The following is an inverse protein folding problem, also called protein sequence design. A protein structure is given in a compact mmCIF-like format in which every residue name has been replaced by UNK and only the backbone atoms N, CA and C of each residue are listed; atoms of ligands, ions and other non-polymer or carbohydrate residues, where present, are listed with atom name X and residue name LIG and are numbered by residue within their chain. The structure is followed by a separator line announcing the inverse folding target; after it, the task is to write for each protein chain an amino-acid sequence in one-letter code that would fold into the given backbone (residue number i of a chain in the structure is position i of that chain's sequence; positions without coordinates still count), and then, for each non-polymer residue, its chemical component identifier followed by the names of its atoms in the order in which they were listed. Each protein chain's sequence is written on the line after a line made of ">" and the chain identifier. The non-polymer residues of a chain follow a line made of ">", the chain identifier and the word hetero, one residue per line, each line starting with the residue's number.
data_IF_259572137984
#
_entry.id   IF_259572137984
#
_cell.length_a   1.000
_cell.length_b   1.000
_cell.length_c   1.000
_cell.angle_alpha   90.00
_cell.angle_beta   90.00
_cell.angle_gamma   90.00
#
_symmetry.space_group_name_H-M   'P 1'
#
loop_
_entity.id
_entity.type
_entity.pdbx_description
1 polymer ?
#
# COMPACT_ATOMS: atom_id res chain seq x y z
N UNK A 1 29.54 17.85 -13.56
CA UNK A 1 29.11 18.94 -13.98
C UNK A 1 29.02 19.86 -13.02
N UNK A 2 30.02 20.87 -12.97
CA UNK A 2 30.13 21.72 -12.31
C UNK A 2 29.01 23.06 -12.65
N UNK A 3 27.78 22.82 -11.71
CA UNK A 3 27.05 23.68 -11.44
C UNK A 3 27.18 25.59 -11.86
N UNK A 4 27.00 26.08 -13.05
CA UNK A 4 27.18 27.35 -13.02
C UNK A 4 26.92 28.34 -12.34
N UNK A 5 27.54 29.20 -11.67
CA UNK A 5 27.44 30.42 -10.51
C UNK A 5 25.86 30.83 -10.06
N UNK A 6 25.38 31.19 -11.63
CA UNK A 6 24.39 31.74 -11.41
C UNK A 6 23.15 30.68 -11.16
N UNK A 7 23.17 29.44 -10.87
CA UNK A 7 22.77 28.21 -10.13
C UNK A 7 21.99 28.77 -8.75
N UNK A 8 23.15 29.24 -7.94
CA UNK A 8 23.43 29.41 -6.71
C UNK A 8 22.27 30.77 -5.97
N UNK A 9 22.21 31.60 -7.04
CA UNK A 9 21.52 32.63 -6.98
C UNK A 9 19.73 32.91 -7.40
N UNK A 10 18.56 32.47 -6.30
CA UNK A 10 17.44 32.65 -7.23
C UNK A 10 17.05 33.68 -7.77
N UNK A 11 17.17 34.83 -7.47
CA UNK A 11 17.04 35.79 -7.98
C UNK A 11 17.19 35.74 -9.57
N UNK A 12 18.78 35.69 -9.78
CA UNK A 12 19.30 35.22 -11.18
C UNK A 12 18.56 34.06 -11.91
N UNK A 13 18.14 33.02 -11.00
CA UNK A 13 17.51 31.63 -11.47
C UNK A 13 15.85 31.93 -11.97
N UNK A 14 15.15 33.07 -11.30
CA UNK A 14 14.08 33.36 -11.41
C UNK A 14 13.66 33.91 -12.46
N UNK A 15 14.41 35.07 -12.69
CA UNK A 15 14.90 35.86 -14.10
C UNK A 15 15.06 34.89 -15.22
N UNK A 16 15.82 33.71 -15.33
CA UNK A 16 16.27 32.66 -16.23
C UNK A 16 14.68 32.10 -16.79
N UNK A 17 14.54 31.89 -15.59
CA UNK A 17 12.82 30.61 -16.15
C UNK A 17 12.31 31.69 -16.60
N UNK A 18 12.08 32.80 -16.58
CA UNK A 18 10.99 33.72 -17.30
C UNK A 18 11.03 33.75 -19.05
N UNK A 19 12.65 33.56 -19.14
CA UNK A 19 13.11 33.26 -20.29
C UNK A 19 13.48 31.99 -21.02
N UNK A 20 12.78 31.36 -20.51
CA UNK A 20 12.65 30.00 -21.14
C UNK A 20 11.66 29.91 -21.90
N UNK A 21 11.45 28.87 -22.67
CA UNK A 21 10.35 28.19 -23.39
C UNK A 21 9.38 27.14 -22.50
N UNK A 22 8.43 26.84 -23.10
CA UNK A 22 7.34 25.91 -21.91
C UNK A 22 7.52 24.93 -22.19
N UNK A 23 8.10 23.91 -23.44
CA UNK A 23 9.08 22.85 -23.57
C UNK A 23 10.20 22.90 -22.35
N UNK A 24 11.35 23.87 -22.65
CA UNK A 24 12.37 24.18 -21.65
C UNK A 24 11.91 24.00 -20.23
N UNK A 25 11.09 24.73 -19.81
CA UNK A 25 10.40 24.75 -18.37
C UNK A 25 9.75 23.36 -17.97
N UNK A 26 8.89 23.18 -18.47
CA UNK A 26 8.69 21.14 -18.57
C UNK A 26 9.91 20.47 -18.49
N UNK A 27 11.07 20.56 -18.88
CA UNK A 27 12.38 19.56 -19.21
C UNK A 27 13.42 19.99 -17.83
N UNK A 28 13.01 21.16 -17.12
CA UNK A 28 13.70 21.46 -16.06
C UNK A 28 13.01 21.03 -15.14
N UNK A 29 11.41 21.00 -14.96
CA UNK A 29 10.86 20.65 -14.03
C UNK A 29 10.90 18.88 -13.49
N UNK A 30 10.97 18.19 -14.67
CA UNK A 30 11.33 16.77 -14.83
C UNK A 30 12.67 16.12 -14.18
N UNK A 31 13.39 17.38 -14.57
CA UNK A 31 15.08 16.76 -14.25
C UNK A 31 15.47 17.35 -12.81
N UNK A 32 14.92 18.77 -12.32
CA UNK A 32 15.23 19.09 -11.11
C UNK A 32 15.18 18.16 -9.83
N UNK A 33 15.78 17.59 -8.66
CA UNK A 33 16.02 16.96 -8.00
C UNK A 33 15.18 17.80 -6.75
N UNK A 34 13.86 17.12 -6.16
CA UNK A 34 12.71 18.34 -5.53
C UNK A 34 13.03 18.57 -4.11
N UNK A 35 14.10 17.15 -3.99
CA UNK A 35 14.65 17.20 -1.94
C UNK A 35 15.81 17.72 -2.02
N UNK A 36 16.64 18.16 -2.95
CA UNK A 36 18.29 18.48 -3.02
C UNK A 36 18.50 20.00 -3.30
N UNK A 37 17.32 20.19 -4.22
CA UNK A 37 17.06 21.50 -4.63
C UNK A 37 15.57 21.92 -4.40
N UNK A 38 15.19 22.37 -3.41
CA UNK A 38 14.15 22.67 -3.08
C UNK A 38 13.54 23.87 -3.55
N UNK A 39 14.34 24.60 -3.53
CA UNK A 39 14.04 26.29 -3.49
C UNK A 39 14.13 26.66 -4.88
N UNK A 40 14.76 26.13 -5.76
CA UNK A 40 14.81 26.00 -7.32
C UNK A 40 14.15 24.94 -7.61
N UNK A 41 13.45 23.93 -7.19
CA UNK A 41 12.20 23.19 -7.53
C UNK A 41 10.77 24.10 -7.51
N UNK A 42 10.73 24.96 -6.57
CA UNK A 42 9.57 25.82 -5.64
C UNK A 42 9.39 27.01 -6.96
N UNK A 43 10.55 27.80 -7.28
CA UNK A 43 10.76 28.97 -8.37
C UNK A 43 10.41 28.11 -9.99
N UNK A 44 10.55 26.76 -10.26
CA UNK A 44 10.26 26.41 -11.79
C UNK A 44 8.90 26.43 -11.34
N UNK A 45 8.03 25.61 -10.15
CA UNK A 45 6.70 25.22 -9.93
C UNK A 45 5.95 26.65 -9.95
N UNK A 46 6.50 27.98 -9.38
CA UNK A 46 5.83 29.28 -9.20
C UNK A 46 5.85 29.47 -10.60
N UNK A 47 6.51 29.98 -11.90
CA UNK A 47 6.80 30.26 -13.36
C UNK A 47 5.58 29.30 -14.36
N UNK A 48 5.63 27.71 -13.86
CA UNK A 48 4.78 26.90 -14.47
C UNK A 48 3.11 27.47 -14.24
N UNK A 49 3.31 27.77 -12.92
CA UNK A 49 1.45 28.13 -12.82
C UNK A 49 1.72 29.38 -13.55
N UNK A 50 2.82 30.34 -12.77
CA UNK A 50 1.83 32.00 -13.74
C UNK A 50 1.88 31.75 -15.22
N UNK A 51 2.48 30.45 -15.93
CA UNK A 51 2.13 30.42 -17.47
C UNK A 51 0.69 29.78 -17.77
N UNK A 52 0.01 29.32 -16.70
CA UNK A 52 -1.23 28.18 -16.58
C UNK A 52 -0.49 26.84 -17.20
N UNK A 53 0.55 26.78 -17.16
CA UNK A 53 0.62 25.09 -17.25
C UNK A 53 0.54 24.79 -15.95
N UNK A 54 -0.15 23.33 -16.24
CA UNK A 54 -0.71 22.63 -14.67
C UNK A 54 0.74 21.56 -15.26
N UNK A 55 1.86 21.43 -14.73
CA UNK A 55 2.64 20.09 -14.05
C UNK A 55 1.85 19.16 -14.07
N UNK A 56 1.82 18.39 -15.36
CA UNK A 56 1.41 17.04 -14.80
C UNK A 56 1.94 16.42 -13.33
N UNK A 57 1.90 16.55 -12.56
CA UNK A 57 2.84 15.63 -11.59
C UNK A 57 3.10 14.49 -11.96
N UNK A 58 4.85 14.71 -12.33
CA UNK A 58 5.18 13.23 -12.78
C UNK A 58 4.56 12.38 -11.88
N UNK A 59 3.46 11.59 -11.76
CA UNK A 59 3.40 10.56 -10.63
C UNK A 59 4.55 9.60 -11.72
N UNK A 60 5.78 9.87 -10.54
CA UNK A 60 7.04 8.84 -10.99
C UNK A 60 6.47 7.72 -11.03
N UNK A 61 6.25 6.95 -12.51
CA UNK A 61 5.68 5.42 -13.04
C UNK A 61 6.51 4.76 -11.71
N UNK A 62 5.51 4.43 -10.53
CA UNK A 62 6.17 3.81 -9.88
C UNK A 62 5.85 2.32 -10.02
N UNK A 63 6.67 1.56 -10.43
CA UNK A 63 7.29 0.62 -10.95
C UNK A 63 6.31 -0.14 -11.32
N UNK A 64 5.37 -0.23 -11.89
CA UNK A 64 4.19 -0.98 -12.26
C UNK A 64 3.87 -1.94 -11.30
N UNK A 65 3.84 -1.39 -10.08
CA UNK A 65 3.96 -2.26 -9.04
C UNK A 65 2.16 -2.70 -8.95
N UNK A 66 1.60 -3.81 -10.09
CA UNK A 66 -0.04 -4.31 -9.87
C UNK A 66 -0.15 -4.77 -8.73
N UNK A 67 0.59 -4.70 -7.45
CA UNK A 67 -0.14 -4.92 -6.53
C UNK A 67 -0.55 -3.19 -5.42
N UNK A 68 -0.27 -2.30 -6.10
CA UNK A 68 -0.31 -1.10 -5.30
C UNK A 68 -1.86 -0.58 -5.13
N UNK A 69 -2.52 -1.06 -3.73
CA UNK A 69 -4.07 -0.29 -3.95
C UNK A 69 -4.28 1.18 -3.82
N UNK A 70 -3.44 2.23 -3.85
CA UNK A 70 -3.85 3.23 -3.80
C UNK A 70 -3.93 4.15 -5.17
N UNK A 71 -3.19 3.27 -6.60
CA UNK A 71 -3.20 3.57 -8.17
C UNK A 71 -4.07 2.76 -8.19
N UNK A 72 -4.59 1.47 -7.85
CA UNK A 72 -6.17 0.96 -8.37
C UNK A 72 -7.19 2.05 -8.26
N UNK A 73 -7.23 2.47 -6.59
CA UNK A 73 -8.32 3.43 -6.50
C UNK A 73 -8.09 5.17 -6.81
N UNK A 74 -6.91 5.40 -7.38
CA UNK A 74 -6.55 6.78 -8.10
C UNK A 74 -7.08 6.58 -9.46
N UNK A 75 -7.27 5.19 -10.20
CA UNK A 75 -7.70 5.09 -11.80
C UNK A 75 -9.24 5.09 -11.41
N UNK A 76 -9.64 5.35 -10.44
CA UNK A 76 -11.09 5.57 -10.15
C UNK A 76 -11.44 7.14 -10.33
N UNK A 77 -11.99 7.47 -11.40
CA UNK A 77 -12.08 9.20 -11.65
C UNK A 77 -13.58 9.45 -10.53
N UNK A 78 -14.28 8.51 -10.07
CA UNK A 78 -15.32 9.04 -9.63
C UNK A 78 -14.77 9.36 -7.82
N UNK A 79 -14.23 8.73 -7.53
CA UNK A 79 -12.97 8.48 -6.17
C UNK A 79 -12.15 9.71 -6.41
N UNK A 80 -11.84 10.48 -6.77
CA UNK A 80 -11.28 11.14 -6.74
C UNK A 80 -11.20 12.58 -6.42
N UNK A 81 -12.81 12.73 -7.00
CA UNK A 81 -13.42 13.56 -6.58
C UNK A 81 -13.81 14.10 -4.82
N UNK A 82 -14.11 12.98 -4.03
CA UNK A 82 -13.93 13.33 -2.89
C UNK A 82 -12.71 12.33 -1.82
N UNK A 83 -12.45 13.09 -0.95
CA UNK A 83 -11.07 13.00 -0.21
C UNK A 83 -11.92 11.80 1.09
N UNK A 84 -12.94 11.90 1.61
CA UNK A 84 -14.35 11.03 1.94
C UNK A 84 -14.30 9.47 1.35
N UNK A 85 -14.77 9.33 0.36
CA UNK A 85 -14.91 8.30 -0.44
C UNK A 85 -13.41 7.55 -0.72
N UNK A 86 -12.54 8.32 -0.83
CA UNK A 86 -11.22 7.99 -1.43
C UNK A 86 -11.27 7.06 -0.32
N UNK A 87 -10.98 7.29 1.09
CA UNK A 87 -10.64 7.08 2.37
C UNK A 87 -11.21 5.71 2.65
N UNK A 88 -12.98 5.62 2.55
CA UNK A 88 -13.46 4.98 3.07
C UNK A 88 -13.09 3.87 2.00
N UNK A 89 -12.96 4.01 0.44
CA UNK A 89 -12.64 2.76 -0.12
C UNK A 89 -11.69 2.46 -0.44
N UNK A 90 -10.14 3.01 0.08
CA UNK A 90 -9.02 2.75 0.75
C UNK A 90 -8.88 1.72 1.87
N UNK A 91 -9.54 2.23 2.52
CA UNK A 91 -9.80 1.52 3.96
C UNK A 91 -10.56 0.22 4.02
N UNK A 92 -11.84 0.27 2.71
CA UNK A 92 -12.69 -0.89 2.58
C UNK A 92 -11.87 -2.09 1.82
N UNK A 93 -10.95 -1.85 0.32
CA UNK A 93 -10.00 -2.36 0.12
C UNK A 93 -8.82 -3.14 0.72
N UNK A 94 -7.99 -2.33 1.97
CA UNK A 94 -7.24 -2.51 3.01
C UNK A 94 -7.74 -4.22 3.57
N UNK A 95 -9.38 -3.85 4.18
CA UNK A 95 -9.76 -4.82 4.99
C UNK A 95 -9.54 -6.05 3.83
N UNK A 96 -10.39 -6.15 1.96
CA UNK A 96 -10.71 -6.76 1.81
C UNK A 96 -9.85 -8.12 1.12
N UNK A 97 -8.54 -6.87 1.19
CA UNK A 97 -6.78 -7.59 0.78
C UNK A 97 -6.60 -8.86 1.75
N UNK A 98 -6.71 -8.16 3.32
CA UNK A 98 -6.30 -8.61 4.34
C UNK A 98 -6.94 -9.97 4.58
N UNK A 99 -8.13 -9.73 4.35
CA UNK A 99 -9.39 -10.79 4.72
C UNK A 99 -9.24 -11.93 3.70
N UNK A 100 -8.99 -11.41 2.58
CA UNK A 100 -8.79 -13.10 1.32
C UNK A 100 -7.57 -13.51 1.38
N UNK A 101 -6.50 -12.72 1.34
CA UNK A 101 -5.03 -13.76 1.46
C UNK A 101 -5.28 -14.51 2.94
N UNK A 102 -5.76 -13.77 3.97
CA UNK A 102 -5.84 -14.59 4.84
C UNK A 102 -6.58 -16.11 4.94
N UNK A 103 -7.62 -15.72 4.56
CA UNK A 103 -8.69 -17.12 3.71
C UNK A 103 -7.98 -17.69 2.82
N UNK A 104 -7.11 -17.20 1.82
CA UNK A 104 -6.09 -17.84 0.93
C UNK A 104 -5.09 -18.62 1.72
N UNK A 105 -4.68 -18.50 2.76
CA UNK A 105 -3.80 -18.88 3.05
C UNK A 105 -4.06 -19.91 4.12
N UNK A 106 -5.37 -19.60 5.11
CA UNK A 106 -6.07 -20.76 5.64
C UNK A 106 -6.56 -21.93 5.02
N UNK A 107 -6.94 -21.65 3.60
CA UNK A 107 -7.58 -23.03 2.49
C UNK A 107 -6.51 -24.12 2.82
N UNK A 108 -5.00 -24.42 2.62
CA UNK A 108 -4.61 -25.55 2.70
C UNK A 108 -4.32 -25.76 3.91
N UNK A 109 -4.28 -24.88 5.18
CA UNK A 109 -4.63 -25.47 6.37
C UNK A 109 -5.87 -26.39 6.68
N UNK A 110 -7.07 -25.72 6.17
CA UNK A 110 -7.96 -26.92 6.49
C UNK A 110 -8.25 -27.68 5.63
N UNK A 111 -8.07 -27.54 4.18
CA UNK A 111 -7.45 -29.31 3.45
C UNK A 111 -7.18 -30.05 4.39
N UNK A 112 -5.86 -29.69 4.55
CA UNK A 112 -4.96 -30.59 5.34
C UNK A 112 -5.59 -31.16 6.63
N UNK A 113 -5.81 -30.33 7.42
CA UNK A 113 -6.93 -30.82 8.42
C UNK A 113 -8.33 -32.02 7.96
N UNK A 114 -8.82 -31.63 7.04
CA UNK A 114 -9.86 -32.14 6.54
C UNK A 114 -9.18 -33.71 6.10
N UNK A 115 -8.74 -33.51 5.45
CA UNK A 115 -7.84 -34.81 4.77
C UNK A 115 -6.74 -35.53 5.50
N UNK A 116 -6.04 -35.72 6.69
CA UNK A 116 -5.16 -35.64 7.61
C UNK A 116 -5.87 -36.10 9.01
N UNK A 117 -6.98 -35.51 9.30
CA UNK A 117 -7.18 -35.36 10.52
C UNK A 117 -5.99 -34.79 11.76
N UNK A 118 -6.49 -34.50 12.67
CA UNK A 118 -5.58 -34.34 13.66
C UNK A 118 -5.12 -35.07 14.72
N UNK A 119 -4.10 -35.78 14.51
CA UNK A 119 -3.57 -36.68 15.67
C UNK A 119 -2.43 -36.03 16.37
N UNK A 120 -2.73 -36.17 17.81
CA UNK A 120 -1.96 -35.69 19.03
C UNK A 120 -2.18 -34.32 18.86
N UNK A 121 -1.60 -33.55 20.35
CA UNK A 121 -1.04 -32.51 21.00
C UNK A 121 0.13 -31.62 20.26
N UNK A 122 0.78 -32.55 19.25
CA UNK A 122 2.26 -31.20 18.72
C UNK A 122 1.73 -31.28 17.19
N UNK A 123 0.97 -31.90 16.69
CA UNK A 123 0.00 -31.70 15.50
C UNK A 123 -0.82 -30.49 15.47
N UNK A 124 -1.57 -30.37 16.59
CA UNK A 124 -2.65 -29.39 16.98
C UNK A 124 -2.18 -27.96 17.25
N UNK A 125 -0.73 -28.13 17.93
CA UNK A 125 -0.32 -26.47 18.41
C UNK A 125 0.39 -26.45 17.20
N UNK A 126 0.67 -27.21 16.05
CA UNK A 126 1.51 -26.92 14.62
C UNK A 126 1.02 -26.38 13.72
N UNK A 127 -0.73 -26.64 14.11
CA UNK A 127 -1.81 -26.10 12.84
C UNK A 127 -2.39 -24.54 13.36
N UNK A 128 -2.55 -24.61 14.81
CA UNK A 128 -2.62 -23.38 15.58
C UNK A 128 -1.46 -22.50 15.09
N UNK A 129 -0.70 -22.67 15.42
CA UNK A 129 1.26 -21.64 15.02
C UNK A 129 0.97 -21.39 13.33
N UNK A 130 0.09 -22.00 12.42
CA UNK A 130 -0.09 -21.86 10.77
C UNK A 130 -1.27 -21.08 10.83
N UNK A 131 -2.07 -20.86 11.80
CA UNK A 131 -3.36 -20.24 11.69
C UNK A 131 -2.64 -18.87 11.98
N UNK A 132 -1.67 -18.86 13.00
CA UNK A 132 -1.07 -17.12 13.21
C UNK A 132 -0.31 -16.88 11.83
N UNK A 133 0.10 -17.31 11.48
CA UNK A 133 1.45 -17.22 9.78
C UNK A 133 0.48 -16.95 8.73
N UNK A 134 -1.24 -17.48 8.61
CA UNK A 134 -1.97 -16.69 7.86
C UNK A 134 -2.68 -15.73 8.23
N UNK A 135 -3.07 -14.83 8.93
CA UNK A 135 -3.10 -13.61 9.58
C UNK A 135 -2.03 -12.74 9.55
N UNK A 136 -0.89 -13.43 9.97
CA UNK A 136 0.24 -12.05 9.14
C UNK A 136 0.47 -12.58 7.92
N UNK A 137 0.05 -13.20 6.98
CA UNK A 137 0.16 -13.15 5.65
C UNK A 137 -0.87 -11.93 5.02
N UNK A 138 -2.28 -12.25 5.73
CA UNK A 138 -3.06 -11.11 5.45
C UNK A 138 -2.62 -9.64 6.16
N UNK A 139 -2.35 -9.50 6.68
CA UNK A 139 -1.43 -8.17 7.67
C UNK A 139 -0.47 -7.52 6.63
N UNK A 140 0.42 -8.42 6.37
CA UNK A 140 1.39 -8.07 5.48
C UNK A 140 0.93 -7.68 3.88
N UNK A 141 0.16 -8.86 3.14
CA UNK A 141 0.08 -8.71 2.03
C UNK A 141 -1.16 -7.15 1.93
N UNK A 142 -1.92 -6.59 3.23
CA UNK A 142 -2.30 -5.12 2.73
C UNK A 142 -1.08 -3.97 3.24
N UNK A 143 -0.19 -4.59 3.95
CA UNK A 143 0.83 -3.37 4.08
C UNK A 143 1.32 -3.58 2.62
N UNK A 144 1.98 -4.58 1.97
CA UNK A 144 2.49 -4.39 1.07
C UNK A 144 1.54 -3.60 0.07
N UNK A 145 0.38 -3.56 -0.17
CA UNK A 145 -0.67 -3.05 -0.65
C UNK A 145 -0.68 -1.28 -0.49
N UNK A 146 0.24 -1.08 0.24
CA UNK A 146 0.25 0.56 0.96
C UNK A 146 -0.59 1.11 1.53
N UNK A 147 -1.26 0.13 2.42
CA UNK A 147 -2.30 0.01 3.59
C UNK A 147 -1.22 0.57 4.67
N UNK A 148 -1.51 2.43 5.33
CA UNK A 148 -0.59 2.43 6.12
C UNK A 148 -1.65 3.61 7.11
N UNK A 149 -1.51 3.69 8.01
CA UNK A 149 -2.52 4.97 8.87
C UNK A 149 -3.30 4.58 9.56
N UNK A 150 -4.23 5.59 9.49
CA UNK A 150 -5.69 4.75 9.91
C UNK A 150 -6.34 4.02 8.97
N UNK A 151 -6.16 3.00 8.38
CA UNK A 151 -6.49 2.47 7.35
C UNK A 151 -5.92 1.37 7.66
N UNK A 152 -4.90 1.50 8.85
CA UNK A 152 -4.24 -0.43 8.69
C UNK A 152 -4.24 -1.02 9.37
N UNK A 153 -5.37 -0.39 11.04
CA UNK A 153 -6.34 -1.10 11.90
C UNK A 153 -7.68 -1.60 11.13
N UNK A 154 -8.21 -1.37 10.12
CA UNK A 154 -9.26 -1.84 9.43
C UNK A 154 -8.71 -3.16 8.20
N UNK A 155 -7.14 -2.69 8.07
CA UNK A 155 -6.62 -4.21 7.17
C UNK A 155 -6.54 -5.15 8.39
N UNK A 156 -6.10 -5.39 9.73
CA UNK A 156 -5.78 -6.21 11.13
C UNK A 156 -7.10 -6.79 11.32
N UNK A 157 -8.23 -5.92 11.53
CA UNK A 157 -9.32 -6.20 11.62
C UNK A 157 -10.12 -7.51 9.90
N UNK A 158 -9.81 -7.27 9.41
CA UNK A 158 -10.11 -8.28 7.96
C UNK A 158 -9.24 -9.12 8.11
N UNK A 159 -7.85 -9.38 8.80
CA UNK A 159 -7.10 -10.73 8.75
C UNK A 159 -7.90 -11.39 9.78
N UNK A 160 -8.34 -10.65 11.05
CA UNK A 160 -8.89 -10.83 12.33
C UNK A 160 -10.04 -11.66 11.76
N UNK A 161 -11.08 -11.37 11.29
CA UNK A 161 -12.45 -11.39 10.77
C UNK A 161 -12.12 -12.75 9.80
N UNK A 162 -11.12 -12.95 9.22
CA UNK A 162 -11.01 -14.02 8.01
C UNK A 162 -10.47 -15.38 9.19
N UNK A 163 -9.69 -15.07 10.21
CA UNK A 163 -9.68 -16.08 11.01
C UNK A 163 -10.83 -16.61 12.32
N UNK A 164 -11.60 -15.50 12.49
CA UNK A 164 -12.75 -16.04 12.60
C UNK A 164 -13.69 -16.66 11.83
N UNK A 165 -13.29 -16.87 10.82
CA UNK A 165 -14.39 -17.64 9.93
C UNK A 165 -13.88 -19.62 10.24
N UNK A 166 -12.27 -19.60 10.38
CA UNK A 166 -11.46 -20.67 10.79
C UNK A 166 -11.63 -21.28 12.02
N UNK A 167 -11.62 -20.25 13.28
CA UNK A 167 -12.07 -20.12 14.59
C UNK A 167 -13.84 -21.03 14.87
N UNK A 168 -14.64 -20.57 13.96
CA UNK A 168 -16.07 -21.12 13.79
C UNK A 168 -16.33 -22.06 13.33
N UNK A 169 -15.21 -22.85 12.64
CA UNK A 169 -15.17 -24.30 12.06
C UNK A 169 -15.41 -25.44 12.83
N UNK A 170 -15.82 -26.90 12.11
CA UNK A 170 -15.62 -27.87 12.64
C UNK A 170 -14.15 -28.14 13.04
N UNK A 171 -13.38 -27.88 12.44
CA UNK A 171 -12.01 -28.08 12.22
C UNK A 171 -11.28 -27.63 13.20
N UNK A 172 -11.51 -26.62 14.10
CA UNK A 172 -11.35 -26.32 15.28
C UNK A 172 -11.14 -27.22 16.35
N UNK A 173 -13.10 -27.27 16.13
CA UNK A 173 -13.33 -27.65 17.02
C UNK A 173 -12.26 -29.38 17.04
N UNK A 174 -12.34 -29.98 16.33
CA UNK A 174 -11.27 -31.09 16.15
C UNK A 174 -9.86 -30.60 17.16
N UNK A 175 -9.26 -29.49 16.85
CA UNK A 175 -7.90 -28.97 16.73
C UNK A 175 -7.77 -28.75 18.72
N UNK A 176 -9.24 -28.19 19.10
CA UNK A 176 -9.17 -27.37 20.55
C UNK A 176 -8.83 -29.33 21.23
N UNK A 177 -10.50 -30.06 20.36
CA UNK A 177 -10.18 -31.51 21.73
C UNK A 177 -9.16 -32.29 21.45
N UNK A 178 -8.54 -32.15 20.44
CA UNK A 178 -6.84 -33.01 20.33
C UNK A 178 -5.53 -32.41 21.06
N UNK A 179 -5.84 -30.97 21.85
CA UNK A 179 -5.28 -30.15 22.61
C UNK A 179 -5.37 -30.66 24.59
N UNK A 180 -6.49 -30.75 24.64
CA UNK A 180 -7.37 -31.31 25.72
C UNK A 180 -6.92 -32.71 26.37
N UNK A 181 -6.78 -33.97 24.95
CA UNK A 181 -6.63 -35.11 25.05
C UNK A 181 -4.83 -35.32 25.81
N UNK A 182 -5.21 -36.00 27.12
CA UNK A 182 -4.38 -36.27 27.84
C UNK A 182 -3.12 -36.51 27.28
N UNK A 183 -2.07 -36.59 27.77
CA UNK A 183 -0.58 -37.27 27.14
C UNK A 183 -0.25 -38.80 26.95
#
# INVERSE_FOLDING_TARGET
>A
MIAPRWWFDLRQYRKRLEHYSDEELVDVYFHIHPVRYREHYLCVLAELRRRGIRPEIAERPLPGVRWWLPQWLSACGWLRRSRLRYGVAFALGGFGIAWLSTLLALLPLMALIALTGVFGRALALFYLLYAGFAFGVGVLAAWHAGVRGLAFPLAILGSGNALLIFVRSRLFEQLWQALLEPL
#
